data_IF_294612554961
#
_entry.id   IF_294612554961
#
_cell.length_a   1.000
_cell.length_b   1.000
_cell.length_c   1.000
_cell.angle_alpha   90.00
_cell.angle_beta   90.00
_cell.angle_gamma   90.00
#
_symmetry.space_group_name_H-M   'P 1'
#
loop_
_entity.id
_entity.type
_entity.pdbx_description
1 polymer ?
#
# COMPACT_ATOMS: atom_id res chain seq x y z
N UNK A 1 -16.15 -2.12 -8.42
CA UNK A 1 -16.13 -1.89 -6.73
C UNK A 1 -15.51 -0.56 -6.81
N UNK A 2 -16.41 0.52 -5.57
CA UNK A 2 -16.47 1.81 -6.16
C UNK A 2 -15.38 2.25 -4.69
N UNK A 3 -14.61 2.42 -5.00
CA UNK A 3 -13.38 2.79 -4.29
C UNK A 3 -13.47 3.91 -3.45
N UNK A 4 -13.71 4.95 -4.67
CA UNK A 4 -14.04 6.46 -4.51
C UNK A 4 -14.91 6.50 -3.48
N UNK A 5 -16.60 5.94 -3.31
CA UNK A 5 -17.20 6.03 -2.04
C UNK A 5 -16.76 5.48 -0.74
N UNK A 6 -15.89 4.81 -1.00
CA UNK A 6 -15.73 3.96 0.15
C UNK A 6 -15.07 4.47 0.87
N UNK A 7 -13.25 5.01 0.22
CA UNK A 7 -12.55 5.47 0.80
C UNK A 7 -12.19 7.20 0.51
N UNK A 8 -12.49 7.66 -0.43
CA UNK A 8 -12.38 9.37 -0.88
C UNK A 8 -13.31 9.93 -0.59
N UNK A 9 -15.02 9.83 -0.52
CA UNK A 9 -15.59 10.46 -0.25
C UNK A 9 -15.50 10.97 1.04
N UNK A 10 -15.45 9.62 2.11
CA UNK A 10 -15.48 9.72 3.62
C UNK A 10 -13.85 10.88 3.84
N UNK A 11 -12.79 10.30 3.41
CA UNK A 11 -11.72 11.25 3.69
C UNK A 11 -12.10 13.05 2.84
N UNK A 12 -12.70 13.07 1.73
CA UNK A 12 -12.77 14.52 1.39
C UNK A 12 -13.97 15.00 2.09
N UNK A 13 -14.91 14.39 2.72
CA UNK A 13 -15.98 15.04 3.60
C UNK A 13 -14.97 15.80 4.96
N UNK A 14 -14.37 14.91 5.50
CA UNK A 14 -13.92 15.40 6.63
C UNK A 14 -13.03 16.52 6.33
N UNK A 15 -12.42 16.65 4.92
CA UNK A 15 -11.28 17.54 4.67
C UNK A 15 -12.53 18.96 3.97
N UNK A 16 -13.47 18.91 4.39
CA UNK A 16 -14.83 20.14 3.93
C UNK A 16 -14.59 20.11 2.30
N UNK A 17 -14.23 18.91 1.37
CA UNK A 17 -14.16 18.75 -0.28
C UNK A 17 -15.36 18.17 -0.40
N UNK A 18 -16.30 18.31 -1.44
CA UNK A 18 -17.15 17.42 -2.04
C UNK A 18 -16.80 17.05 -3.37
N UNK A 19 -16.43 16.26 -3.76
CA UNK A 19 -16.06 15.53 -4.94
C UNK A 19 -16.53 13.97 -5.03
N UNK A 20 -17.03 13.29 -6.00
CA UNK A 20 -16.97 12.09 -6.45
C UNK A 20 -15.93 11.25 -7.64
N UNK A 21 -15.39 12.76 -8.29
CA UNK A 21 -14.50 12.65 -8.87
C UNK A 21 -13.27 12.04 -8.12
N UNK A 22 -12.32 11.16 -9.37
CA UNK A 22 -10.98 10.36 -9.07
C UNK A 22 -10.13 11.92 -8.13
N UNK A 23 -8.80 11.67 -7.61
CA UNK A 23 -7.84 12.34 -7.56
C UNK A 23 -7.11 12.82 -8.71
N UNK A 24 -6.98 13.74 -9.34
CA UNK A 24 -5.88 14.09 -10.42
C UNK A 24 -4.08 13.33 -10.25
N UNK A 25 -3.48 13.08 -9.49
CA UNK A 25 -2.82 12.65 -9.28
C UNK A 25 -2.56 11.88 -7.60
N UNK A 26 -1.93 10.97 -7.73
CA UNK A 26 -1.68 10.17 -6.41
C UNK A 26 0.03 10.04 -6.43
N UNK A 27 0.98 9.87 -5.57
CA UNK A 27 1.92 9.31 -4.93
C UNK A 27 1.88 8.31 -4.40
N UNK A 28 2.60 7.02 -4.62
CA UNK A 28 2.57 5.76 -3.25
C UNK A 28 3.87 6.01 -2.71
N UNK A 29 4.35 6.04 -1.51
CA UNK A 29 5.77 6.58 -1.03
C UNK A 29 5.75 4.90 -0.22
N UNK A 30 6.97 4.18 -1.08
CA UNK A 30 6.97 2.97 0.13
C UNK A 30 7.97 3.15 1.07
N UNK A 31 8.23 1.91 1.31
CA UNK A 31 9.19 2.62 2.52
C UNK A 31 11.00 1.62 2.21
N UNK A 32 11.27 1.25 0.81
CA UNK A 32 12.46 1.09 0.14
C UNK A 32 13.45 1.82 0.72
N UNK A 33 14.16 1.38 0.80
CA UNK A 33 16.00 2.00 1.09
C UNK A 33 16.51 2.86 -0.26
N UNK A 34 16.00 1.88 -1.25
CA UNK A 34 16.13 2.93 -2.71
C UNK A 34 15.82 4.20 -2.82
N UNK A 35 14.90 5.08 -1.98
CA UNK A 35 14.78 6.25 -1.93
C UNK A 35 16.16 7.28 -1.20
N UNK A 36 16.79 6.35 -0.55
CA UNK A 36 17.97 7.24 -0.48
C UNK A 36 19.00 7.47 -1.17
N UNK A 37 18.64 6.78 -2.95
CA UNK A 37 19.83 7.23 -3.26
C UNK A 37 19.27 8.41 -4.44
N UNK A 38 18.16 9.07 -4.31
CA UNK A 38 17.60 10.06 -5.05
C UNK A 38 17.28 11.11 -4.32
N UNK A 39 16.89 12.76 -4.66
CA UNK A 39 15.98 13.66 -3.92
C UNK A 39 14.74 13.37 -4.52
N UNK A 40 13.83 12.72 -4.60
CA UNK A 40 12.30 12.75 -5.02
C UNK A 40 11.47 13.56 -4.26
N UNK A 41 11.89 14.78 -3.16
CA UNK A 41 11.54 15.05 -2.43
C UNK A 41 10.15 15.88 -2.81
N UNK A 42 10.19 16.87 -3.23
CA UNK A 42 9.80 18.10 -3.91
C UNK A 42 8.80 17.15 -5.42
N UNK A 43 9.44 16.04 -5.99
CA UNK A 43 8.60 15.64 -6.87
C UNK A 43 6.97 14.64 -6.39
N UNK A 44 7.58 14.19 -5.09
CA UNK A 44 6.51 13.59 -4.21
C UNK A 44 5.64 14.54 -3.88
N UNK A 45 5.93 15.96 -3.42
CA UNK A 45 5.41 17.00 -2.78
C UNK A 45 4.49 17.48 -3.63
N UNK A 46 5.28 17.18 -5.09
CA UNK A 46 4.60 17.89 -6.10
C UNK A 46 2.98 17.13 -6.69
N UNK A 47 2.51 15.75 -6.17
CA UNK A 47 1.43 15.21 -6.48
C UNK A 47 -0.29 16.23 -5.32
N UNK A 48 -1.24 15.66 -5.92
CA UNK A 48 -2.51 16.17 -5.26
C UNK A 48 -2.45 15.37 -3.60
N UNK A 49 -2.01 13.37 -4.18
CA UNK A 49 -2.35 13.36 -2.84
C UNK A 49 -1.32 12.24 -2.74
N UNK A 50 -1.01 12.70 -1.63
CA UNK A 50 0.25 11.71 -0.92
C UNK A 50 0.26 10.42 0.01
N UNK A 51 0.00 9.30 -0.73
CA UNK A 51 -0.32 8.00 0.42
C UNK A 51 1.24 7.47 0.94
N UNK A 52 1.38 7.47 2.08
CA UNK A 52 2.56 6.50 2.87
C UNK A 52 2.31 5.28 3.86
N UNK A 53 2.56 4.46 3.63
CA UNK A 53 3.04 3.46 3.81
C UNK A 53 3.18 3.22 5.76
N UNK A 54 2.63 2.35 6.29
CA UNK A 54 2.78 2.27 7.83
C UNK A 54 3.22 3.18 8.82
N UNK A 55 4.47 3.13 9.69
CA UNK A 55 5.11 4.11 10.22
C UNK A 55 6.36 4.78 10.06
N UNK A 56 6.70 5.21 8.71
CA UNK A 56 7.63 5.50 8.05
C UNK A 56 8.16 6.64 8.38
N UNK A 57 9.46 6.56 9.10
CA UNK A 57 9.75 8.04 9.66
C UNK A 57 10.28 9.03 8.16
N UNK A 58 9.50 10.37 8.49
CA UNK A 58 10.26 11.16 7.29
C UNK A 58 11.21 12.21 7.85
N UNK A 59 11.25 12.57 9.26
CA UNK A 59 12.07 13.27 9.84
C UNK A 59 13.28 12.92 9.41
N UNK A 60 14.39 13.55 8.92
CA UNK A 60 15.49 13.54 8.38
C UNK A 60 15.63 13.12 6.85
N UNK A 61 14.97 12.80 6.34
CA UNK A 61 14.87 12.12 4.98
C UNK A 61 13.71 12.94 3.83
N UNK A 62 13.64 14.24 4.22
CA UNK A 62 12.47 14.85 3.83
C UNK A 62 13.21 15.50 1.96
N UNK A 63 14.27 15.51 1.76
CA UNK A 63 14.69 15.54 0.63
C UNK A 63 14.72 14.86 -0.36
N UNK A 64 14.87 13.54 0.33
CA UNK A 64 14.39 12.14 -0.32
C UNK A 64 12.85 11.80 -0.56
N UNK A 65 12.13 11.70 0.47
CA UNK A 65 10.65 11.43 0.24
C UNK A 65 9.59 12.71 0.71
N UNK A 66 9.85 13.62 0.85
CA UNK A 66 9.12 14.98 1.01
C UNK A 66 8.51 15.09 2.69
N UNK A 67 7.56 15.90 2.40
CA UNK A 67 7.31 16.07 3.69
C UNK A 67 5.68 15.84 3.58
N UNK A 68 5.27 16.15 2.54
CA UNK A 68 3.27 15.78 2.16
C UNK A 68 2.83 14.37 2.76
N UNK A 69 1.76 14.40 3.72
CA UNK A 69 0.91 13.19 3.65
C UNK A 69 -0.40 13.50 3.32
N UNK A 70 -1.61 13.09 2.58
CA UNK A 70 -2.79 12.81 2.27
C UNK A 70 -3.55 11.46 3.20
N UNK A 71 -2.89 10.68 3.00
CA UNK A 71 -3.44 8.94 3.78
C UNK A 71 -2.43 8.29 4.57
N UNK A 72 -2.48 7.93 5.53
CA UNK A 72 -1.79 7.08 5.60
C UNK A 72 -2.56 5.14 5.67
N UNK A 73 -1.61 4.70 4.92
CA UNK A 73 -2.22 3.39 4.61
C UNK A 73 -1.12 2.64 5.41
N UNK A 74 -2.36 1.50 6.66
CA UNK A 74 -1.30 0.77 7.49
C UNK A 74 -1.76 -0.45 7.94
N UNK A 75 -1.29 -1.26 8.09
CA UNK A 75 -1.23 -2.55 8.86
C UNK A 75 -2.00 -2.58 9.85
N UNK A 76 -3.15 -3.55 9.89
CA UNK A 76 -3.87 -3.42 11.41
C UNK A 76 -2.13 -3.99 12.58
N UNK A 77 -1.40 -4.57 12.18
CA UNK A 77 -0.54 -4.72 13.15
C UNK A 77 0.31 -3.86 14.30
N UNK A 78 0.44 -2.75 12.97
CA UNK A 78 1.07 -1.59 13.00
C UNK A 78 0.04 -0.83 14.13
N UNK A 79 -1.66 -0.71 13.78
CA UNK A 79 -2.43 -0.04 14.68
C UNK A 79 -2.31 -0.79 16.51
N UNK A 80 -2.14 -2.35 16.46
CA UNK A 80 -2.06 -3.05 17.68
C UNK A 80 -0.56 -2.62 18.25
N UNK A 81 0.18 -2.42 17.63
CA UNK A 81 1.01 -2.58 18.39
C UNK A 81 1.51 -0.98 18.79
N UNK A 82 1.03 0.15 18.59
CA UNK A 82 0.64 1.38 18.72
C UNK A 82 -0.67 1.74 20.06
N UNK A 83 -1.60 0.47 19.83
CA UNK A 83 -2.36 0.50 20.89
C UNK A 83 -2.59 -0.08 21.88
N UNK A 84 -1.36 -0.90 22.12
CA UNK A 84 -0.56 -1.34 23.39
C UNK A 84 -0.18 -0.23 24.30
N UNK A 85 -0.76 0.69 24.63
CA UNK A 85 -0.01 1.93 25.71
C UNK A 85 -0.51 2.66 26.52
N UNK A 86 -1.99 2.15 26.47
CA UNK A 86 -3.07 3.17 27.70
C UNK A 86 -4.54 2.93 27.23
N UNK A 87 -5.64 4.32 28.05
CA UNK A 87 -6.52 4.10 27.99
C UNK A 87 -7.12 5.17 26.90
N UNK A 88 -6.34 5.42 26.23
CA UNK A 88 -6.67 5.93 24.53
C UNK A 88 -5.41 5.94 23.67
N UNK A 89 -6.04 5.63 22.18
CA UNK A 89 -5.08 5.42 21.25
C UNK A 89 -4.55 6.27 20.67
N UNK A 90 -3.02 6.54 21.10
CA UNK A 90 -2.15 7.45 20.46
C UNK A 90 -1.52 6.59 19.12
N UNK A 91 -2.53 6.35 17.69
CA UNK A 91 -1.25 6.07 16.89
C UNK A 91 -1.68 7.44 15.99
N UNK A 92 -0.49 8.01 15.61
CA UNK A 92 -0.92 9.33 14.33
C UNK A 92 0.13 9.02 14.04
N UNK A 93 0.76 7.74 13.29
CA UNK A 93 1.97 7.59 12.27
C UNK A 93 2.39 9.05 11.08
N UNK A 94 1.44 9.63 10.99
CA UNK A 94 1.78 10.92 10.53
C UNK A 94 1.19 11.78 10.70
N UNK A 95 0.65 11.76 11.79
CA UNK A 95 -0.22 13.00 12.81
C UNK A 95 -1.31 12.63 12.87
N UNK A 96 -2.03 13.53 13.87
CA UNK A 96 -3.53 13.44 13.97
C UNK A 96 -4.33 13.36 13.23
N UNK A 97 -3.86 14.73 12.25
CA UNK A 97 -5.37 15.19 11.46
C UNK A 97 -4.92 14.29 9.87
N UNK A 98 -4.09 12.95 9.92
CA UNK A 98 -3.80 12.36 8.35
C UNK A 98 -4.95 11.30 8.84
N UNK A 99 -5.83 10.72 7.78
CA UNK A 99 -6.90 9.94 8.08
C UNK A 99 -6.16 8.53 7.60
N UNK A 100 -6.54 7.26 8.23
CA UNK A 100 -5.66 6.33 7.88
C UNK A 100 -6.97 5.22 7.36
N UNK A 101 -5.97 4.34 6.30
CA UNK A 101 -6.53 3.44 5.66
C UNK A 101 -5.94 1.85 5.93
N UNK A 102 -6.85 1.07 6.42
CA UNK A 102 -6.35 -0.06 6.69
C UNK A 102 -7.10 -1.28 6.06
N UNK A 103 -6.15 -2.64 5.99
CA UNK A 103 -6.58 -3.58 6.15
C UNK A 103 -6.74 -4.56 7.64
N UNK A 104 -7.42 -5.42 7.86
CA UNK A 104 -7.36 -6.22 9.04
C UNK A 104 -6.82 -7.24 8.78
N UNK A 105 -5.82 -7.90 9.28
CA UNK A 105 -5.01 -8.87 9.03
C UNK A 105 -5.23 -9.89 10.52
N UNK A 106 -6.03 -9.51 11.71
CA UNK A 106 -6.70 -10.54 12.76
C UNK A 106 -7.65 -10.06 13.32
N UNK A 107 -8.71 -10.97 13.83
CA UNK A 107 -9.72 -10.27 14.30
C UNK A 107 -9.92 -10.08 15.61
N UNK A 108 -8.75 -10.02 16.39
CA UNK A 108 -8.32 -9.57 17.60
C UNK A 108 -8.27 -7.77 17.38
N UNK A 109 -7.92 -7.48 16.08
CA UNK A 109 -7.29 -6.26 15.78
C UNK A 109 -8.67 -5.30 15.28
N UNK A 110 -9.65 -5.44 15.05
CA UNK A 110 -11.11 -5.37 15.58
C UNK A 110 -11.50 -4.32 16.57
N UNK A 111 -10.85 -4.15 17.26
CA UNK A 111 -10.95 -4.33 19.03
C UNK A 111 -10.21 -3.24 19.16
N UNK A 112 -8.87 -3.04 18.56
CA UNK A 112 -7.80 -1.97 18.56
C UNK A 112 -8.79 -0.64 17.69
N UNK A 113 -9.11 -1.18 16.55
CA UNK A 113 -10.02 -0.41 15.40
C UNK A 113 -10.86 0.62 15.90
N UNK A 114 -11.73 -0.38 16.77
CA UNK A 114 -12.72 0.15 17.91
C UNK A 114 -12.39 1.41 17.91
N UNK A 115 -11.71 1.07 19.33
CA UNK A 115 -10.61 1.81 20.35
C UNK A 115 -10.35 3.03 19.55
N UNK A 116 -8.80 3.02 18.92
CA UNK A 116 -8.70 4.05 17.87
C UNK A 116 -9.55 5.03 17.49
N UNK A 117 -10.43 4.13 16.57
CA UNK A 117 -10.96 5.26 15.64
C UNK A 117 -12.41 5.98 16.39
N UNK A 118 -12.41 5.73 17.56
CA UNK A 118 -13.12 6.96 18.74
C UNK A 118 -12.09 7.76 19.43
N UNK A 119 -10.73 7.46 19.15
CA UNK A 119 -10.02 8.72 19.66
C UNK A 119 -9.18 9.57 19.01
N UNK A 120 -9.18 9.09 17.58
CA UNK A 120 -8.16 9.91 16.26
C UNK A 120 -9.29 10.60 15.67
N UNK A 121 -8.39 12.09 15.30
CA UNK A 121 -8.96 13.15 15.01
C UNK A 121 -9.56 13.10 13.47
N UNK A 122 -8.95 12.10 12.41
CA UNK A 122 -9.07 11.87 11.20
C UNK A 122 -9.55 10.81 10.76
N UNK A 123 -10.47 10.28 10.52
CA UNK A 123 -11.04 9.28 9.92
C UNK A 123 -10.11 8.06 9.42
N UNK A 124 -10.44 7.16 10.58
CA UNK A 124 -10.19 5.57 10.44
C UNK A 124 -11.02 4.54 9.58
N UNK A 125 -10.35 3.89 8.20
CA UNK A 125 -11.11 3.32 7.13
C UNK A 125 -10.47 1.92 7.27
N UNK A 126 -11.49 1.05 7.42
CA UNK A 126 -11.07 -0.63 6.98
C UNK A 126 -11.56 -0.43 5.60
N UNK A 127 -10.67 -1.23 4.99
CA UNK A 127 -11.06 -1.49 3.46
C UNK A 127 -11.39 -2.46 3.14
N UNK A 128 -12.35 -2.68 1.91
CA UNK A 128 -13.43 -3.84 1.86
C UNK A 128 -13.46 -5.26 2.06
N UNK A 129 -13.76 -5.95 2.32
CA UNK A 129 -13.34 -7.33 2.10
C UNK A 129 -13.44 -7.98 0.94
N UNK A 130 -13.58 -7.50 -0.39
CA UNK A 130 -13.78 -7.75 -1.56
C UNK A 130 -13.02 -7.38 -2.37
N UNK A 131 -12.10 -6.19 -1.57
CA UNK A 131 -11.04 -5.35 -2.02
C UNK A 131 -9.82 -5.90 -1.65
N UNK A 132 -9.79 -6.90 -0.64
CA UNK A 132 -8.93 -7.87 0.00
C UNK A 132 -8.53 -8.91 -0.97
N UNK A 133 -9.59 -9.77 -1.02
CA UNK A 133 -9.83 -10.70 -2.45
C UNK A 133 -9.33 -10.90 -3.45
N UNK A 134 -9.23 -9.64 -3.96
CA UNK A 134 -9.19 -8.91 -5.40
C UNK A 134 -7.38 -8.54 -5.04
N UNK A 135 -6.72 -8.26 -4.03
CA UNK A 135 -5.50 -8.23 -4.03
C UNK A 135 -5.15 -9.54 -3.92
N UNK A 136 -5.45 -10.40 -3.06
CA UNK A 136 -4.82 -11.27 -2.93
C UNK A 136 -4.98 -12.20 -4.09
N UNK A 137 -6.14 -12.10 -4.68
CA UNK A 137 -6.36 -13.18 -6.24
C UNK A 137 -5.14 -12.29 -7.03
N UNK A 138 -4.83 -11.21 -7.35
CA UNK A 138 -4.10 -10.50 -8.21
C UNK A 138 -2.86 -11.07 -7.35
N UNK A 139 -1.71 -11.32 -6.54
CA UNK A 139 -0.58 -11.68 -6.06
C UNK A 139 -0.45 -12.64 -6.52
N UNK A 140 -1.31 -13.70 -6.14
CA UNK A 140 -1.38 -15.26 -6.23
C UNK A 140 -1.10 -15.65 -7.67
N UNK A 141 -2.11 -15.19 -8.72
CA UNK A 141 -2.13 -15.10 -10.47
C UNK A 141 0.03 -15.22 -10.92
N UNK A 142 0.39 -13.62 -9.79
CA UNK A 142 1.60 -13.72 -10.44
C UNK A 142 2.58 -14.87 -9.86
N UNK A 143 2.75 -15.14 -8.40
CA UNK A 143 3.48 -15.85 -7.98
C UNK A 143 2.99 -17.48 -8.67
N UNK A 144 2.05 -17.82 -8.28
CA UNK A 144 1.84 -19.14 -9.36
C UNK A 144 2.28 -19.24 -11.00
N UNK A 145 1.80 -18.06 -11.49
CA UNK A 145 2.18 -17.92 -12.79
C UNK A 145 3.79 -18.49 -12.79
N UNK A 146 5.13 -17.46 -12.14
CA UNK A 146 6.08 -17.95 -12.40
C UNK A 146 6.45 -18.71 -11.63
N UNK A 147 5.38 -19.52 -10.85
CA UNK A 147 6.22 -20.77 -9.93
C UNK A 147 5.98 -21.94 -11.16
N UNK A 148 4.87 -21.96 -12.45
CA UNK A 148 4.93 -22.47 -13.07
C UNK A 148 6.03 -22.28 -14.28
N UNK A 149 5.94 -21.12 -14.75
CA UNK A 149 6.55 -20.95 -16.10
C UNK A 149 8.00 -20.50 -16.00
N UNK A 150 8.27 -19.77 -14.83
CA UNK A 150 10.08 -19.32 -14.70
C UNK A 150 10.83 -20.80 -13.69
N UNK A 151 9.79 -21.59 -12.88
CA UNK A 151 10.84 -22.35 -11.88
C UNK A 151 10.34 -23.81 -12.78
N UNK A 152 9.52 -24.01 -13.45
CA UNK A 152 8.73 -25.07 -13.89
C UNK A 152 8.59 -26.18 -12.68
N UNK A 153 8.43 -26.02 -12.19
CA UNK A 153 6.88 -26.48 -10.82
C UNK A 153 5.88 -26.66 -11.42
N UNK A 154 5.14 -27.38 -10.73
CA UNK A 154 3.90 -28.04 -10.85
C UNK A 154 2.74 -27.36 -9.40
N UNK A 155 1.06 -26.80 -9.88
CA UNK A 155 0.61 -25.99 -9.15
C UNK A 155 0.50 -26.82 -7.70
N UNK A 156 0.33 -28.06 -7.37
CA UNK A 156 0.66 -28.76 -6.30
C UNK A 156 1.79 -28.38 -5.47
N UNK A 157 2.74 -27.95 -6.26
CA UNK A 157 3.96 -27.76 -5.31
C UNK A 157 4.17 -26.67 -4.76
N UNK A 158 3.27 -25.39 -5.20
CA UNK A 158 3.19 -23.94 -5.14
C UNK A 158 2.77 -23.80 -3.40
N UNK A 159 1.59 -24.21 -2.73
CA UNK A 159 1.00 -24.10 -1.41
C UNK A 159 1.99 -24.68 -0.50
N UNK A 160 2.50 -25.78 -0.65
CA UNK A 160 3.78 -25.97 0.71
C UNK A 160 4.88 -24.92 0.49
N UNK A 161 5.20 -24.36 -0.33
CA UNK A 161 6.51 -23.43 -0.70
C UNK A 161 6.22 -22.55 -0.13
N UNK A 162 5.00 -21.58 -0.42
CA UNK A 162 4.32 -20.03 -0.47
C UNK A 162 3.55 -20.02 0.83
N UNK A 163 3.37 -21.22 1.54
CA UNK A 163 2.94 -21.15 2.70
C UNK A 163 0.97 -20.74 2.54
N UNK A 164 0.64 -21.67 0.92
CA UNK A 164 -0.83 -20.72 0.49
C UNK A 164 -1.93 -20.58 1.22
N UNK A 165 -1.92 -21.22 2.17
CA UNK A 165 -2.95 -20.69 3.76
C UNK A 165 -3.09 -19.43 4.05
N UNK A 166 -1.31 -18.89 4.24
CA UNK A 166 -1.45 -17.89 4.88
C UNK A 166 -0.49 -16.88 4.07
N UNK A 167 -0.65 -16.80 2.59
CA UNK A 167 0.16 -16.13 1.70
C UNK A 167 -0.64 -15.11 1.57
N UNK A 168 -0.08 -13.84 2.10
CA UNK A 168 -0.20 -12.49 1.76
C UNK A 168 -0.03 -11.58 1.12
N UNK A 169 -0.19 -10.36 0.65
CA UNK A 169 0.00 -9.43 -0.21
C UNK A 169 0.73 -8.49 0.37
N UNK A 170 1.76 -7.34 0.43
CA UNK A 170 2.57 -6.25 1.34
C UNK A 170 1.50 -5.19 1.64
N UNK A 171 1.73 -4.55 2.60
CA UNK A 171 1.12 -3.32 2.56
C UNK A 171 1.05 -2.36 1.02
N UNK A 172 2.19 -1.97 0.64
CA UNK A 172 2.44 -1.31 -0.03
C UNK A 172 1.63 -2.23 -1.99
N UNK A 173 1.51 -3.27 -1.95
CA UNK A 173 0.50 -3.89 -3.00
C UNK A 173 -0.69 -3.24 -2.84
N UNK A 174 -1.22 -2.70 -1.51
CA UNK A 174 -2.47 -2.99 -1.37
C UNK A 174 -3.12 -1.55 -1.54
N UNK A 175 -2.43 -0.68 -0.88
CA UNK A 175 -1.82 0.95 -0.94
C UNK A 175 -1.70 1.51 -2.48
N UNK A 176 -0.99 0.69 -3.35
CA UNK A 176 -1.01 0.49 -5.04
C UNK A 176 -2.42 0.47 -5.68
N UNK A 177 -2.93 -0.77 -5.20
CA UNK A 177 -4.36 -0.64 -5.79
C UNK A 177 -5.68 0.09 -5.35
N UNK A 178 -5.27 0.86 -4.08
CA UNK A 178 -6.28 1.55 -3.93
C UNK A 178 -5.80 2.56 -4.22
N UNK A 179 -4.24 3.70 -4.94
CA UNK A 179 -4.50 4.87 -5.76
C UNK A 179 -5.19 4.34 -6.80
N UNK A 180 -4.64 3.05 -7.41
CA UNK A 180 -5.24 2.82 -9.25
C UNK A 180 -6.56 2.87 -8.99
N UNK A 181 -7.46 2.77 -7.91
CA UNK A 181 -8.97 2.97 -8.06
C UNK A 181 -9.28 4.60 -7.72
N UNK A 182 -8.32 5.13 -6.81
CA UNK A 182 -8.74 6.31 -6.14
C UNK A 182 -8.46 7.54 -7.36
N UNK A 183 -7.36 7.52 -7.93
CA UNK A 183 -6.54 8.08 -8.79
C UNK A 183 -6.75 7.84 -10.56
N UNK A 184 -6.46 9.26 -11.17
CA UNK A 184 -6.46 9.44 -12.16
C UNK A 184 -4.78 9.02 -13.34
N UNK A 185 -4.13 9.56 -12.15
CA UNK A 185 -2.50 9.12 -12.61
C UNK A 185 -1.94 8.49 -11.39
N UNK A 186 -1.27 7.44 -11.18
CA UNK A 186 -0.22 7.03 -10.09
C UNK A 186 1.30 7.00 -10.17
N UNK A 187 1.81 8.15 -9.51
CA UNK A 187 3.16 7.74 -9.07
C UNK A 187 4.04 6.52 -8.29
N UNK A 188 4.75 5.94 -8.62
CA UNK A 188 5.15 4.81 -7.29
C UNK A 188 6.33 5.36 -6.86
N UNK A 189 6.62 5.38 -5.63
CA UNK A 189 8.15 5.66 -5.03
C UNK A 189 8.69 4.25 -4.41
N UNK A 190 9.39 4.22 -4.40
CA UNK A 190 10.52 3.42 -3.14
C UNK A 190 9.55 1.76 -3.64
N UNK A 191 9.11 1.33 -4.68
CA UNK A 191 9.16 -0.01 -4.90
C UNK A 191 9.78 -0.37 -5.71
N UNK A 192 10.34 -1.79 -5.11
CA UNK A 192 11.91 -2.62 -5.66
C UNK A 192 12.45 -2.61 -4.44
N UNK A 193 13.81 -3.52 -5.33
CA UNK A 193 15.18 -3.81 -4.62
C UNK A 193 16.21 -3.67 -5.01
N UNK A 194 17.53 -2.82 -4.44
CA UNK A 194 18.68 -2.96 -5.09
C UNK A 194 19.62 -3.85 -3.93
N UNK A 195 20.37 -4.37 -4.05
CA UNK A 195 20.99 -5.49 -3.65
C UNK A 195 22.51 -4.62 -2.59
N UNK A 196 22.75 -3.45 -2.80
CA UNK A 196 23.13 -2.40 -2.33
C UNK A 196 22.42 -1.83 -0.88
N UNK A 197 21.02 -1.48 -0.84
CA UNK A 197 19.98 -0.74 -0.37
C UNK A 197 19.59 -1.71 1.08
N UNK A 198 19.16 -1.03 2.22
CA UNK A 198 18.18 -1.29 3.18
C UNK A 198 17.04 -1.87 2.71
N UNK A 199 16.21 -2.82 3.09
CA UNK A 199 14.29 -3.18 3.02
C UNK A 199 14.10 -1.73 3.61
N UNK A 200 14.01 -1.42 4.50
CA UNK A 200 14.00 0.47 4.99
C UNK A 200 14.48 1.05 4.85
N UNK A 201 14.29 2.51 4.15
CA UNK A 201 15.33 3.89 4.46
C UNK A 201 15.10 4.57 6.10
N UNK A 202 14.69 4.13 6.53
CA UNK A 202 14.45 4.49 7.98
C UNK A 202 14.33 3.72 9.04
N UNK A 203 14.86 2.45 8.44
CA UNK A 203 15.40 1.35 9.43
C UNK A 203 16.69 0.51 8.94
N UNK A 204 17.37 -0.18 9.89
CA UNK A 204 18.37 -1.19 9.54
C UNK A 204 17.83 -2.35 9.29
N UNK A 205 16.83 -2.44 8.91
CA UNK A 205 16.01 -3.68 8.11
C UNK A 205 16.34 -4.04 6.45
N UNK A 206 17.66 -5.18 6.79
CA UNK A 206 18.64 -5.23 5.38
C UNK A 206 16.93 -6.42 4.69
N UNK A 207 16.97 -7.26 5.25
CA UNK A 207 16.38 -7.59 4.41
C UNK A 207 14.44 -8.08 4.13
N UNK A 208 13.75 -8.45 3.28
CA UNK A 208 12.29 -8.42 3.02
C UNK A 208 11.99 -9.74 3.79
N UNK A 209 10.71 -9.45 3.96
CA UNK A 209 9.89 -11.00 4.93
C UNK A 209 9.63 -11.63 3.70
N UNK A 210 9.80 -13.10 4.55
CA UNK A 210 9.23 -13.83 3.75
C UNK A 210 8.43 -14.51 3.62
N UNK A 211 7.25 -13.82 3.88
CA UNK A 211 5.76 -13.68 4.00
C UNK A 211 5.35 -12.83 3.53
N UNK A 212 5.76 -12.18 2.15
CA UNK A 212 5.39 -11.64 0.64
C UNK A 212 5.83 -12.23 -0.12
N UNK A 213 5.69 -12.90 -1.21
CA UNK A 213 6.36 -13.01 -2.61
C UNK A 213 6.28 -11.46 -3.52
N UNK A 214 7.38 -11.04 -2.91
CA UNK A 214 7.87 -9.47 -3.38
C UNK A 214 8.34 -9.37 -4.85
N UNK A 215 8.92 -10.60 -5.58
CA UNK A 215 8.92 -10.84 -7.11
C UNK A 215 7.43 -11.10 -7.48
N UNK A 216 6.33 -11.27 -7.38
CA UNK A 216 5.27 -11.57 -7.73
C UNK A 216 4.73 -10.01 -7.82
N UNK A 217 4.89 -9.21 -6.73
CA UNK A 217 4.24 -8.31 -6.76
C UNK A 217 5.12 -6.87 -8.07
N UNK A 218 6.56 -6.84 -7.68
CA UNK A 218 7.29 -6.59 -8.47
C UNK A 218 6.96 -6.53 -10.44
N UNK A 219 6.40 -8.20 -10.96
CA UNK A 219 6.32 -8.41 -11.84
C UNK A 219 4.81 -7.48 -12.00
N UNK A 220 4.09 -7.66 -11.21
CA UNK A 220 2.63 -7.05 -11.17
C UNK A 220 2.65 -5.43 -11.57
N UNK A 221 3.81 -5.02 -10.92
CA UNK A 221 3.77 -3.19 -10.86
C UNK A 221 4.45 -3.27 -12.32
N UNK A 222 5.37 -4.11 -12.76
CA UNK A 222 6.20 -3.74 -14.20
C UNK A 222 4.97 -3.65 -15.28
N UNK A 223 4.58 -5.12 -15.17
CA UNK A 223 2.90 -5.39 -16.21
C UNK A 223 2.33 -3.76 -16.20
N UNK A 224 1.64 -3.03 -14.82
CA UNK A 224 0.80 -1.84 -14.84
C UNK A 224 1.29 -0.85 -15.61
N UNK A 225 2.74 -0.61 -15.68
CA UNK A 225 3.29 -0.08 -16.81
C UNK A 225 3.64 -0.10 -18.32
N UNK A 226 3.97 -1.36 -18.40
CA UNK A 226 4.37 -2.08 -20.12
C UNK A 226 2.87 -2.45 -20.51
N UNK A 227 2.15 -3.62 -19.55
CA UNK A 227 0.93 -3.99 -19.99
C UNK A 227 -0.15 -4.00 -19.43
N UNK A 228 -0.83 -2.81 -18.96
CA UNK A 228 -1.73 -3.37 -17.99
C UNK A 228 -3.27 -4.08 -18.27
N UNK A 229 -2.72 -5.03 -19.57
CA UNK A 229 -4.01 -6.07 -19.53
C UNK A 229 -3.55 -7.28 -19.37
N UNK A 230 -2.44 -7.54 -19.08
CA UNK A 230 -1.76 -8.97 -18.48
C UNK A 230 -2.75 -9.84 -17.86
N UNK A 231 -3.75 -9.05 -16.92
CA UNK A 231 -4.18 -9.84 -15.73
C UNK A 231 -5.39 -10.15 -16.32
N UNK A 232 -5.93 -11.70 -16.65
CA UNK A 232 -7.25 -11.89 -17.59
C UNK A 232 -8.20 -12.10 -16.56
N UNK A 233 -8.64 -11.77 -15.26
CA UNK A 233 -9.84 -11.58 -14.90
C UNK A 233 -10.00 -10.65 -14.17
N UNK A 234 -9.27 -9.54 -14.79
CA UNK A 234 -9.87 -8.31 -14.07
C UNK A 234 -10.54 -7.43 -15.58
N UNK A 235 -11.71 -7.13 -15.09
CA UNK A 235 -12.92 -6.73 -16.53
C UNK A 235 -12.37 -6.03 -17.38
N UNK A 236 -12.29 -6.02 -18.84
CA UNK A 236 -12.10 -5.18 -20.03
C UNK A 236 -12.44 -3.69 -19.49
N UNK A 237 -13.60 -3.62 -18.56
CA UNK A 237 -14.25 -2.12 -18.43
C UNK A 237 -13.27 -1.15 -17.54
N UNK A 238 -12.63 -2.20 -16.64
CA UNK A 238 -11.26 -1.21 -15.57
C UNK A 238 -10.53 -0.96 -16.65
N UNK A 239 -9.82 0.64 -16.98
CA UNK A 239 -8.53 1.43 -17.02
C UNK A 239 -8.15 1.52 -16.21
N UNK A 240 -6.96 0.70 -15.89
CA UNK A 240 -5.85 1.31 -14.85
C UNK A 240 -5.33 2.41 -15.00
N UNK A 241 -5.24 3.60 -14.39
CA UNK A 241 -4.41 4.75 -14.56
C UNK A 241 -3.26 4.82 -15.36
N UNK A 242 -2.55 5.48 -15.89
CA UNK A 242 -1.17 5.63 -16.05
C UNK A 242 -0.28 5.73 -14.46
N UNK A 243 0.94 4.52 -14.99
CA UNK A 243 1.47 4.36 -14.05
C UNK A 243 3.08 4.70 -14.11
N UNK A 244 3.83 5.20 -13.02
CA UNK A 244 4.89 5.96 -13.18
C UNK A 244 5.81 5.13 -12.05
N UNK A 245 6.99 4.55 -11.98
CA UNK A 245 7.57 3.57 -11.40
C UNK A 245 9.06 5.10 -11.01
N UNK A 246 9.48 5.55 -9.73
CA UNK A 246 10.33 5.83 -9.49
C UNK A 246 11.29 5.44 -8.66
N UNK A 247 12.35 4.45 -8.72
CA UNK A 247 13.74 3.65 -8.46
C UNK A 247 14.80 4.62 -8.02
#
# INVERSE_FOLDING_TARGET
MELVQLVKVPIDGYNGFIGTNKYKSCAIVGNSGILLNKKYGNLIDDYEIVIRLNNARIKGFEKQVGTKTNISFVNSNVLHLCAKGGESCSCDPYGPNVPIVMYICQPVHFADYVMCNSSHEAPMLVTDPRFDVLCARIVKYYSVKRFVEEMGKTLDEWGPVHDGSLFHYSSGFQAVMLALGICDKVGMFGFGKSASTAHHYHTNQKAELRLHDYEAEYEFYHDLVKNPRAIPFVSDKFRFPPVVIYR
#
